data_IF_262218503281
#
_entry.id   IF_262218503281
#
_cell.length_a   1.000
_cell.length_b   1.000
_cell.length_c   1.000
_cell.angle_alpha   90.00
_cell.angle_beta   90.00
_cell.angle_gamma   90.00
#
_symmetry.space_group_name_H-M   'P 1'
#
loop_
_entity.id
_entity.type
_entity.pdbx_description
1 polymer ?
#
# COMPACT_ATOMS: atom_id res chain seq x y z
N UNK A 1 5.70 -15.09 -1.30
CA UNK A 1 4.56 -14.45 -0.85
C UNK A 1 3.29 -14.33 -1.85
N UNK A 2 3.56 -12.81 -2.53
CA UNK A 2 2.96 -12.88 -4.01
C UNK A 2 3.58 -13.15 -4.69
N UNK A 3 2.66 -13.33 -5.90
CA UNK A 3 3.55 -13.26 -7.53
C UNK A 3 2.12 -12.95 -8.78
N UNK A 4 2.34 -12.14 -9.33
CA UNK A 4 1.49 -11.78 -10.39
C UNK A 4 2.41 -12.40 -11.87
N UNK A 5 1.64 -13.46 -12.67
CA UNK A 5 2.13 -13.72 -13.90
C UNK A 5 1.26 -13.54 -15.18
N UNK A 6 1.86 -12.81 -15.54
CA UNK A 6 1.61 -12.02 -17.41
C UNK A 6 -0.04 -11.48 -17.05
N UNK A 7 -0.35 -10.57 -16.21
CA UNK A 7 -1.55 -10.00 -15.76
C UNK A 7 -1.54 -8.93 -17.18
N UNK A 8 -2.90 -8.79 -17.46
CA UNK A 8 -3.73 -8.34 -18.16
C UNK A 8 -4.85 -7.57 -17.84
N UNK A 9 -5.14 -6.63 -17.28
CA UNK A 9 -6.27 -5.84 -16.78
C UNK A 9 -6.94 -5.29 -17.84
N UNK A 10 -8.13 -4.87 -18.11
CA UNK A 10 -8.84 -3.66 -18.99
C UNK A 10 -9.90 -3.30 -18.45
N UNK A 11 -10.28 -1.58 -18.72
CA UNK A 11 -11.29 -1.09 -17.97
C UNK A 11 -12.13 -0.75 -19.58
N UNK A 12 -13.21 -1.43 -19.83
CA UNK A 12 -13.78 -1.48 -21.51
C UNK A 12 -12.91 -2.04 -22.22
N UNK A 13 -12.58 -0.47 -23.03
CA UNK A 13 -11.56 -1.33 -24.19
C UNK A 13 -10.18 -0.39 -23.47
N UNK A 14 -9.48 0.08 -22.79
CA UNK A 14 -8.80 0.25 -22.27
C UNK A 14 -7.45 -0.57 -21.85
N UNK A 15 -6.60 -0.77 -22.45
CA UNK A 15 -6.03 -2.32 -22.03
C UNK A 15 -4.59 -1.55 -21.19
N UNK A 16 -4.94 -1.50 -19.56
CA UNK A 16 -4.50 -0.65 -18.79
C UNK A 16 -3.26 -1.63 -18.17
N UNK A 17 -3.11 -2.94 -18.04
CA UNK A 17 -1.96 -3.87 -17.89
C UNK A 17 -2.00 -4.39 -18.78
N UNK A 18 -0.34 -4.78 -19.31
CA UNK A 18 -0.31 -5.30 -20.43
C UNK A 18 1.20 -6.49 -19.84
N UNK A 19 0.79 -7.45 -19.30
CA UNK A 19 1.37 -8.84 -19.86
C UNK A 19 2.31 -8.74 -18.53
N UNK A 20 2.01 -7.88 -17.15
CA UNK A 20 2.56 -7.50 -16.15
C UNK A 20 3.06 -8.52 -14.96
N UNK A 21 4.08 -9.02 -14.93
CA UNK A 21 4.46 -10.08 -14.22
C UNK A 21 5.85 -9.88 -12.61
N UNK A 22 5.19 -9.27 -11.67
CA UNK A 22 5.86 -8.94 -10.62
C UNK A 22 6.45 -10.08 -9.37
N UNK A 23 6.78 -9.86 -8.45
CA UNK A 23 6.61 -10.86 -6.78
C UNK A 23 7.01 -10.16 -6.14
N UNK A 24 7.09 -10.50 -5.03
CA UNK A 24 7.54 -10.27 -3.51
C UNK A 24 7.45 -11.00 -2.59
N UNK A 25 8.74 -11.24 -1.89
CA UNK A 25 9.46 -12.38 -1.01
C UNK A 25 8.28 -11.90 0.33
N UNK A 26 8.34 -12.52 1.20
CA UNK A 26 7.83 -12.41 2.90
C UNK A 26 8.70 -11.82 3.35
N UNK A 27 8.03 -10.45 4.17
CA UNK A 27 8.91 -9.71 5.25
C UNK A 27 9.87 -8.32 3.94
N UNK A 28 9.24 -8.81 2.87
CA UNK A 28 9.64 -7.31 1.84
C UNK A 28 9.12 -6.29 1.65
N UNK A 29 9.40 -5.35 1.18
CA UNK A 29 8.98 -3.86 1.18
C UNK A 29 9.34 -3.61 -0.96
N UNK A 30 8.15 -3.63 -1.27
CA UNK A 30 8.41 -3.30 -2.84
C UNK A 30 8.02 -2.52 -3.28
N UNK A 31 8.67 -1.35 -3.98
CA UNK A 31 8.19 0.05 -4.62
C UNK A 31 7.42 -0.28 -5.73
N UNK A 32 6.16 0.28 -6.48
CA UNK A 32 5.88 0.42 -7.44
C UNK A 32 6.56 2.03 -8.24
N UNK A 33 7.07 2.71 -8.74
CA UNK A 33 6.89 3.88 -8.95
C UNK A 33 6.76 4.43 -10.81
N UNK A 34 6.34 4.74 -11.51
CA UNK A 34 5.87 5.35 -12.59
C UNK A 34 5.27 6.46 -12.62
N UNK A 35 4.82 6.96 -13.84
CA UNK A 35 4.04 8.33 -13.95
C UNK A 35 2.82 8.27 -13.51
N UNK A 36 1.84 9.53 -13.62
CA UNK A 36 0.37 9.18 -13.36
C UNK A 36 -0.18 8.57 -14.49
N UNK A 37 -1.57 7.47 -14.30
CA UNK A 37 -1.90 6.67 -15.23
C UNK A 37 -1.12 5.67 -15.84
N UNK A 38 0.12 5.40 -15.09
CA UNK A 38 1.03 4.24 -15.94
C UNK A 38 0.29 2.85 -15.47
N UNK A 39 -0.74 2.98 -14.39
CA UNK A 39 -1.22 1.79 -14.36
C UNK A 39 -0.85 0.84 -12.95
N UNK A 40 0.20 1.77 -11.86
CA UNK A 40 0.14 1.74 -10.80
C UNK A 40 -1.67 0.94 -9.63
N UNK A 41 -2.54 1.88 -9.20
CA UNK A 41 -3.60 1.69 -8.77
C UNK A 41 -4.53 0.31 -9.42
N UNK A 42 -4.02 0.21 -10.72
CA UNK A 42 -4.88 -1.18 -11.18
C UNK A 42 -3.82 -1.90 -11.27
N UNK A 43 -2.75 -1.89 -10.80
CA UNK A 43 -2.44 -3.58 -10.03
C UNK A 43 -2.69 -3.58 -8.91
N UNK A 44 -2.38 -2.64 -7.68
CA UNK A 44 -3.09 -2.79 -6.17
C UNK A 44 -4.53 -3.26 -6.50
N UNK A 45 -5.36 -2.63 -7.16
CA UNK A 45 -6.66 -3.32 -7.48
C UNK A 45 -7.56 -4.41 -8.27
N UNK A 46 -6.28 -5.08 -8.90
CA UNK A 46 -6.14 -6.55 -9.39
C UNK A 46 -5.68 -7.57 -8.32
N UNK A 47 -4.32 -7.12 -7.82
CA UNK A 47 -4.54 -8.01 -6.33
C UNK A 47 -5.44 -8.15 -5.28
N UNK A 48 -6.49 -6.80 -5.11
CA UNK A 48 -7.11 -7.11 -3.66
C UNK A 48 -8.64 -7.28 -4.88
N UNK A 49 -8.67 -7.46 -6.09
CA UNK A 49 -9.94 -8.31 -6.81
C UNK A 49 -10.81 -7.06 -6.72
N UNK A 50 -10.86 -5.98 -6.56
CA UNK A 50 -11.27 -4.96 -7.20
C UNK A 50 -11.51 -4.78 -8.47
N UNK A 51 -10.37 -4.57 -9.32
CA UNK A 51 -10.67 -4.76 -10.73
C UNK A 51 -10.48 -6.24 -11.18
N UNK A 52 -10.61 -6.87 -11.63
CA UNK A 52 -10.80 -8.69 -12.13
C UNK A 52 -9.79 -7.98 -13.58
N UNK A 53 -8.82 -9.47 -13.13
CA UNK A 53 -7.84 -9.67 -14.28
C UNK A 53 -8.62 -10.13 -15.56
N UNK A 54 -8.38 -9.86 -16.28
CA UNK A 54 -8.66 -10.40 -17.84
C UNK A 54 -8.07 -11.36 -18.56
N UNK A 55 -6.63 -11.35 -18.04
CA UNK A 55 -5.94 -12.79 -18.44
C UNK A 55 -4.38 -12.65 -16.92
N UNK A 56 -3.67 -13.56 -17.00
CA UNK A 56 -3.20 -14.14 -15.90
C UNK A 56 -3.23 -14.33 -14.50
N UNK A 57 -2.22 -14.83 -13.55
CA UNK A 57 -2.42 -15.31 -12.84
C UNK A 57 -2.12 -14.37 -11.40
N UNK A 58 -2.63 -14.58 -10.24
CA UNK A 58 -2.28 -13.75 -9.15
C UNK A 58 -2.17 -14.89 -7.97
N UNK A 59 -1.07 -15.31 -7.61
CA UNK A 59 -0.66 -16.45 -6.94
C UNK A 59 -0.48 -15.45 -5.30
N UNK A 60 -0.92 -15.79 -4.33
CA UNK A 60 -0.83 -15.46 -2.95
C UNK A 60 -0.16 -16.84 -2.13
N UNK A 61 0.87 -16.63 -1.43
CA UNK A 61 1.30 -17.73 -0.98
C UNK A 61 1.34 -19.17 -1.58
N UNK A 62 1.40 -19.31 -2.60
CA UNK A 62 1.37 -20.08 -4.03
C UNK A 62 -0.16 -20.14 -4.04
N UNK A 63 -1.02 -20.22 -3.40
CA UNK A 63 -2.66 -19.95 -4.19
C UNK A 63 -2.95 -19.36 -4.96
N UNK A 64 -4.08 -19.95 -5.78
CA UNK A 64 -4.64 -18.65 -6.63
C UNK A 64 -5.64 -18.35 -6.24
N UNK A 65 -5.33 -16.42 -6.18
CA UNK A 65 -6.84 -15.59 -5.94
C UNK A 65 -7.19 -14.69 -6.88
N UNK A 66 -6.70 -14.55 -8.35
CA UNK A 66 -7.24 -14.05 -9.36
C UNK A 66 -8.54 -14.12 -9.24
N UNK A 67 -8.93 -14.91 -9.16
CA UNK A 67 -10.88 -14.99 -9.21
C UNK A 67 -11.69 -14.99 -7.96
N UNK A 68 -10.82 -14.50 -6.79
CA UNK A 68 -11.65 -14.51 -5.46
C UNK A 68 -11.80 -12.99 -5.16
N UNK A 69 -13.23 -12.91 -4.66
CA UNK A 69 -14.10 -11.26 -4.75
C UNK A 69 -12.91 -10.87 -3.16
N UNK A 70 -12.90 -9.24 -3.33
CA UNK A 70 -12.05 -8.83 -2.05
C UNK A 70 -12.69 -8.84 -0.90
N UNK A 71 -13.76 -9.39 -0.39
CA UNK A 71 -14.07 -9.88 1.10
C UNK A 71 -13.76 -11.12 1.05
N UNK A 72 -13.16 -12.35 0.40
CA UNK A 72 -12.23 -13.53 0.47
C UNK A 72 -10.77 -13.16 0.37
N UNK A 73 -10.34 -12.10 -0.59
CA UNK A 73 -8.38 -11.42 -0.53
C UNK A 73 -8.43 -11.30 0.62
N UNK A 74 -9.15 -10.28 1.65
CA UNK A 74 -8.67 -9.89 2.94
C UNK A 74 -8.68 -11.07 3.64
N UNK A 75 -9.82 -12.10 3.46
CA UNK A 75 -9.64 -13.23 4.69
C UNK A 75 -7.99 -14.00 4.68
N UNK A 76 -7.65 -14.07 3.33
CA UNK A 76 -6.36 -14.65 2.70
C UNK A 76 -5.53 -13.90 3.73
N UNK A 77 -5.88 -12.50 3.78
CA UNK A 77 -5.18 -11.51 4.92
C UNK A 77 -4.12 -10.54 3.50
N UNK A 78 -4.84 -10.12 2.72
CA UNK A 78 -4.28 -9.06 1.71
C UNK A 78 -4.85 -8.02 2.12
N UNK A 79 -4.50 -6.78 2.79
CA UNK A 79 -5.70 -5.56 2.67
C UNK A 79 -5.14 -4.57 1.90
N UNK A 80 -6.25 -3.44 1.23
CA UNK A 80 -5.20 -2.53 0.72
C UNK A 80 -6.27 -0.97 1.16
N UNK A 81 -4.80 -0.22 1.29
CA UNK A 81 -5.25 1.33 1.84
C UNK A 81 -5.20 1.94 0.21
N UNK A 82 -6.28 2.35 -0.38
CA UNK A 82 -6.37 2.69 -1.87
C UNK A 82 -5.87 4.60 -1.30
N UNK A 83 -6.06 5.20 -2.23
CA UNK A 83 -5.73 6.61 -2.25
C UNK A 83 -6.89 7.44 -1.95
N UNK A 84 -6.84 8.46 -1.45
CA UNK A 84 -7.73 9.24 -0.89
C UNK A 84 -8.40 9.01 -0.03
N UNK A 85 -7.51 8.10 1.06
CA UNK A 85 -7.45 7.85 2.67
C UNK A 85 -9.08 7.00 3.04
N UNK A 86 -10.09 7.24 2.48
CA UNK A 86 -11.20 7.18 1.97
C UNK A 86 -11.86 6.50 3.66
N UNK A 87 -11.73 7.42 4.99
CA UNK A 87 -12.02 7.20 6.14
C UNK A 87 -13.54 7.40 6.30
N UNK A 88 -14.18 6.49 6.96
CA UNK A 88 -15.51 6.84 7.51
C UNK A 88 -15.73 8.58 8.10
N UNK A 89 -15.89 9.44 7.33
CA UNK A 89 -16.38 10.63 8.25
C UNK A 89 -17.09 10.85 9.30
N UNK A 90 -18.06 10.74 8.97
CA UNK A 90 -19.05 10.63 10.18
C UNK A 90 -19.08 9.52 11.59
N UNK A 91 -18.12 8.58 11.50
CA UNK A 91 -17.46 7.52 12.63
C UNK A 91 -16.66 8.22 13.41
N UNK A 92 -16.64 7.54 14.37
CA UNK A 92 -14.78 8.05 15.08
C UNK A 92 -13.77 7.59 14.69
N UNK A 93 -12.80 7.51 15.28
CA UNK A 93 -11.43 6.97 15.07
C UNK A 93 -11.38 5.45 15.38
N UNK A 94 -12.17 4.87 16.56
CA UNK A 94 -12.22 3.76 17.22
C UNK A 94 -13.07 2.70 16.33
N UNK A 95 -14.29 3.59 15.91
CA UNK A 95 -15.56 3.07 15.16
C UNK A 95 -14.79 2.59 13.86
N UNK A 96 -13.81 3.30 13.33
CA UNK A 96 -13.11 2.88 12.16
C UNK A 96 -11.98 1.91 12.03
N UNK A 97 -11.32 1.95 12.84
CA UNK A 97 -10.84 1.11 13.44
C UNK A 97 -11.04 -0.48 13.32
N UNK A 98 -11.91 -0.44 14.42
CA UNK A 98 -13.58 -1.36 14.58
C UNK A 98 -13.79 -2.02 13.48
N UNK A 99 -14.41 -1.50 12.62
CA UNK A 99 -14.88 -1.57 10.89
C UNK A 99 -13.74 -2.61 10.55
N UNK A 100 -12.25 -1.93 10.33
CA UNK A 100 -11.25 -3.12 9.66
C UNK A 100 -11.22 -4.16 10.25
N UNK A 101 -11.58 -4.68 11.40
CA UNK A 101 -11.97 -5.72 12.34
C UNK A 101 -13.07 -6.40 11.96
N UNK A 102 -13.90 -6.04 10.88
CA UNK A 102 -15.62 -6.71 10.48
C UNK A 102 -15.43 -8.13 10.33
N UNK A 103 -14.32 -8.66 9.06
CA UNK A 103 -14.77 -9.83 8.78
C UNK A 103 -13.48 -10.67 9.95
N UNK A 104 -13.43 -10.39 11.33
CA UNK A 104 -12.80 -11.16 12.10
C UNK A 104 -13.50 -11.19 13.26
N UNK A 105 -14.90 -11.00 12.95
CA UNK A 105 -15.86 -11.28 14.38
C UNK A 105 -16.38 -11.98 13.98
N UNK A 106 -15.96 -13.16 14.56
CA UNK A 106 -16.81 -14.92 14.79
C UNK A 106 -17.35 -15.31 15.65
N UNK A 107 -16.57 -14.67 17.53
CA UNK A 107 -17.00 -15.24 18.62
C UNK A 107 -16.79 -14.47 19.43
N UNK A 108 -17.19 -14.57 20.88
CA UNK A 108 -16.88 -13.45 21.80
C UNK A 108 -15.40 -13.64 22.16
N UNK A 109 -14.35 -14.65 21.89
CA UNK A 109 -12.59 -14.43 22.11
C UNK A 109 -12.08 -13.32 21.03
N UNK A 110 -12.66 -13.56 20.19
CA UNK A 110 -12.15 -12.47 18.60
C UNK A 110 -12.29 -11.08 19.18
N UNK A 111 -13.25 -10.78 20.01
CA UNK A 111 -13.32 -9.13 20.79
C UNK A 111 -12.42 -8.69 21.51
N UNK A 112 -11.35 -9.98 22.23
CA UNK A 112 -10.52 -9.65 22.83
C UNK A 112 -9.27 -9.28 22.78
N UNK A 113 -9.04 -10.35 21.09
CA UNK A 113 -8.04 -10.03 20.70
C UNK A 113 -8.06 -9.08 19.28
N UNK A 114 -8.90 -8.58 19.21
CA UNK A 114 -9.12 -7.55 17.94
C UNK A 114 -9.36 -6.20 18.86
N UNK A 115 -9.54 -6.10 20.37
CA UNK A 115 -9.08 -5.27 21.20
C UNK A 115 -7.46 -5.00 21.74
N UNK A 116 -7.14 -6.06 21.74
CA UNK A 116 -5.43 -5.93 21.85
C UNK A 116 -4.76 -5.58 20.66
N UNK A 117 -5.61 -6.17 19.36
CA UNK A 117 -4.90 -5.46 17.95
C UNK A 117 -4.84 -3.98 17.74
N UNK A 118 -5.72 -3.35 18.41
CA UNK A 118 -6.63 -1.96 18.46
C UNK A 118 -5.47 -1.34 19.19
N UNK A 119 -5.14 -2.21 20.22
CA UNK A 119 -3.61 -0.87 20.96
C UNK A 119 -2.48 -0.49 20.40
N UNK A 120 -2.30 -1.75 19.78
CA UNK A 120 -1.07 -1.98 18.60
C UNK A 120 -1.23 -1.12 18.01
N UNK A 121 -1.94 -1.05 17.12
CA UNK A 121 -2.33 0.50 16.16
C UNK A 121 -2.66 1.50 16.86
N UNK A 122 -2.61 1.53 17.90
CA UNK A 122 -2.41 3.08 18.58
C UNK A 122 -1.11 3.34 18.97
N UNK A 123 -0.48 2.13 19.69
CA UNK A 123 0.95 2.49 19.92
C UNK A 123 1.74 2.63 18.75
N UNK A 124 1.66 2.14 17.14
CA UNK A 124 1.80 2.67 16.18
C UNK A 124 1.57 3.92 15.92
N UNK A 125 0.64 4.49 15.90
CA UNK A 125 -0.48 5.71 15.72
C UNK A 125 -0.34 6.42 17.37
N UNK A 126 0.01 7.03 17.74
CA UNK A 126 -0.42 7.51 19.45
C UNK A 126 -1.19 8.49 19.25
N UNK A 127 -1.00 9.53 17.91
CA UNK A 127 -2.22 10.38 17.80
C UNK A 127 -4.19 10.32 17.38
N UNK A 128 -4.08 8.70 17.02
CA UNK A 128 -5.04 8.15 16.77
C UNK A 128 -5.58 7.94 18.37
N UNK A 129 -4.62 7.39 19.16
CA UNK A 129 -5.05 7.19 20.82
C UNK A 129 -5.79 8.73 21.21
N UNK A 130 -5.27 9.37 21.24
CA UNK A 130 -5.26 10.99 21.97
C UNK A 130 -6.93 11.19 21.41
N UNK A 131 -7.53 11.24 19.94
CA UNK A 131 -8.29 11.24 19.19
C UNK A 131 -9.73 9.95 18.85
N UNK A 132 -9.18 9.27 20.04
CA UNK A 132 -9.97 8.05 19.91
C UNK A 132 -11.13 7.64 19.72
N UNK A 133 -11.66 9.16 20.58
CA UNK A 133 -13.57 9.35 20.25
C UNK A 133 -14.00 10.53 19.53
N UNK A 134 -13.11 10.92 18.58
CA UNK A 134 -13.20 12.10 17.52
C UNK A 134 -13.78 11.69 16.46
N UNK A 135 -14.22 12.75 15.80
CA UNK A 135 -14.73 12.36 14.37
C UNK A 135 -13.71 12.23 13.53
N UNK A 136 -13.81 11.21 12.55
CA UNK A 136 -12.61 11.06 11.52
C UNK A 136 -12.69 12.54 10.20
N UNK A 137 -13.70 12.66 10.40
CA UNK A 137 -14.29 13.77 9.16
C UNK A 137 -13.51 14.99 9.36
N UNK A 138 -13.16 15.34 11.13
CA UNK A 138 -13.04 16.61 11.67
C UNK A 138 -10.77 16.40 11.61
N UNK A 139 -10.55 15.53 11.35
CA UNK A 139 -8.88 15.27 11.65
C UNK A 139 -8.51 15.42 10.59
N UNK A 140 -6.86 15.70 10.70
CA UNK A 140 -6.13 16.39 9.45
C UNK A 140 -5.56 15.65 8.66
N UNK A 141 -5.74 15.92 7.34
CA UNK A 141 -5.03 14.78 6.36
C UNK A 141 -3.99 13.87 6.45
N UNK A 142 -3.13 14.03 7.25
CA UNK A 142 -2.44 13.36 7.70
C UNK A 142 -2.87 12.32 8.95
N UNK A 143 -3.72 12.28 10.14
CA UNK A 143 -4.69 11.56 10.72
C UNK A 143 -5.44 11.13 10.21
N UNK A 144 -5.84 11.35 9.33
CA UNK A 144 -6.50 10.50 8.43
C UNK A 144 -6.10 9.27 7.47
N UNK A 145 -5.19 9.64 7.12
CA UNK A 145 -3.73 8.68 6.43
C UNK A 145 -3.24 7.60 6.99
N UNK A 146 -3.06 8.10 8.56
CA UNK A 146 -2.93 7.02 9.68
C UNK A 146 -3.76 6.14 10.25
N UNK A 147 -5.27 6.85 10.13
CA UNK A 147 -6.23 5.77 10.67
C UNK A 147 -6.53 5.12 9.68
N UNK A 148 -6.72 5.11 8.35
CA UNK A 148 -6.92 4.74 6.90
C UNK A 148 -5.65 3.05 6.92
N UNK A 149 -4.47 3.62 7.49
CA UNK A 149 -3.43 2.62 7.72
C UNK A 149 -3.59 1.75 8.64
N UNK A 150 -4.16 2.44 9.92
CA UNK A 150 -5.12 1.53 10.82
C UNK A 150 -5.98 0.79 10.84
N UNK A 151 -6.69 1.10 10.09
CA UNK A 151 -7.87 0.68 10.03
C UNK A 151 -7.47 -0.75 8.76
N UNK A 152 -7.08 -0.65 8.27
CA UNK A 152 -6.09 -1.90 7.60
C UNK A 152 -5.07 -2.84 7.82
N UNK A 153 -4.80 -2.29 8.88
CA UNK A 153 -4.02 -3.37 9.97
C UNK A 153 -5.15 -4.43 10.83
N UNK A 154 -6.05 -3.90 11.17
CA UNK A 154 -7.17 -4.37 11.94
C UNK A 154 -7.31 -5.68 11.23
N UNK A 155 -7.52 -5.62 10.07
CA UNK A 155 -7.55 -7.19 9.24
C UNK A 155 -6.70 -8.01 9.83
N UNK A 156 -5.74 -7.59 10.03
CA UNK A 156 -4.39 -8.42 10.48
C UNK A 156 -3.75 -9.01 9.16
N UNK A 157 -3.28 -8.03 7.96
CA UNK A 157 -2.68 -8.53 7.15
C UNK A 157 -1.37 -9.38 7.41
N UNK A 158 -1.51 -10.18 5.74
CA UNK A 158 0.21 -10.64 5.73
C UNK A 158 0.74 -9.87 4.46
N UNK A 159 0.07 -9.03 3.70
CA UNK A 159 0.30 -8.45 2.55
C UNK A 159 -0.57 -7.11 2.82
N UNK A 160 0.21 -5.73 3.25
CA UNK A 160 -0.18 -4.63 3.06
C UNK A 160 0.10 -3.94 1.74
N UNK A 161 -1.07 -3.72 0.65
CA UNK A 161 -0.85 -2.51 -0.35
C UNK A 161 -1.44 -1.03 0.02
N UNK A 162 -0.56 -0.49 -0.84
CA UNK A 162 -1.09 0.88 -0.14
C UNK A 162 -0.36 1.97 -1.78
N UNK A 163 -1.43 2.83 -1.52
CA UNK A 163 -1.97 3.44 -2.78
C UNK A 163 -1.34 5.15 -2.65
N UNK A 164 -0.28 5.68 -3.01
CA UNK A 164 0.61 6.84 -2.52
C UNK A 164 -0.25 7.75 -1.32
N UNK A 165 0.56 6.66 -0.11
CA UNK A 165 0.14 7.18 0.91
C UNK A 165 0.86 8.55 1.32
N UNK A 166 1.47 8.93 0.84
CA UNK A 166 2.49 10.33 1.01
C UNK A 166 1.30 11.24 0.33
N UNK A 167 0.70 11.42 -0.58
CA UNK A 167 0.03 12.05 -1.16
C UNK A 167 -0.64 13.13 -0.46
N UNK A 168 -0.20 14.40 -0.72
CA UNK A 168 -0.76 15.96 -0.05
C UNK A 168 -0.44 15.58 1.27
N UNK A 169 0.50 15.14 1.82
CA UNK A 169 0.50 15.55 3.03
C UNK A 169 2.05 15.66 3.52
N UNK A 170 1.99 16.69 4.85
CA UNK A 170 3.62 17.39 4.91
C UNK A 170 5.11 16.59 5.25
N UNK A 171 5.71 16.69 5.07
CA UNK A 171 6.97 15.58 5.02
C UNK A 171 6.96 15.32 6.36
N UNK A 172 6.77 15.66 7.50
CA UNK A 172 7.30 14.82 8.75
C UNK A 172 6.37 14.09 8.56
N UNK A 173 5.08 13.87 8.08
CA UNK A 173 3.51 12.98 8.64
C UNK A 173 4.42 11.93 8.06
N UNK A 174 4.89 12.22 6.44
CA UNK A 174 5.49 10.89 5.69
C UNK A 174 6.17 10.16 5.84
N UNK A 175 7.69 10.96 6.56
CA UNK A 175 8.47 10.45 7.31
C UNK A 175 7.68 9.12 8.71
N UNK A 176 6.70 10.08 9.40
CA UNK A 176 6.07 9.43 10.35
C UNK A 176 5.66 7.86 9.38
N UNK A 177 4.56 7.80 8.81
CA UNK A 177 4.32 6.48 8.27
C UNK A 177 5.45 5.73 7.78
N UNK A 178 6.38 6.61 7.02
CA UNK A 178 7.62 5.16 6.35
C UNK A 178 7.72 5.03 7.61
N UNK A 179 8.14 5.43 8.72
CA UNK A 179 8.92 4.63 10.06
C UNK A 179 7.99 3.66 10.56
N UNK A 180 6.63 4.35 10.44
CA UNK A 180 5.59 2.64 10.99
C UNK A 180 5.05 1.72 9.59
N UNK A 181 5.75 2.31 8.29
CA UNK A 181 5.25 0.66 7.77
C UNK A 181 7.32 0.01 7.94
N UNK A 182 8.41 0.78 8.06
CA UNK A 182 9.62 0.26 8.10
C UNK A 182 9.20 -1.05 9.87
N UNK A 183 8.51 -0.18 10.78
CA UNK A 183 8.35 -1.12 11.54
C UNK A 183 7.30 -2.28 11.44
N UNK A 184 6.52 -2.52 10.78
CA UNK A 184 5.30 -3.21 10.56
C UNK A 184 6.00 -4.50 9.89
N UNK A 185 7.63 -3.56 9.06
CA UNK A 185 8.14 -5.13 8.23
C UNK A 185 9.10 -5.87 9.26
N UNK A 186 10.03 -5.23 10.21
CA UNK A 186 10.67 -5.67 10.71
C UNK A 186 9.84 -6.48 12.19
N UNK A 187 9.28 -5.80 13.14
CA UNK A 187 8.19 -6.62 14.24
C UNK A 187 7.43 -7.54 13.94
N UNK A 188 6.95 -7.12 13.07
CA UNK A 188 5.67 -8.13 12.50
C UNK A 188 5.85 -8.34 11.04
N UNK A 189 6.76 -8.89 10.70
CA UNK A 189 6.95 -9.46 9.41
C UNK A 189 6.59 -9.17 8.12
N UNK A 190 5.68 -7.85 8.21
CA UNK A 190 4.43 -7.78 6.83
C UNK A 190 4.95 -7.09 6.04
N UNK A 191 4.55 -8.48 4.68
CA UNK A 191 5.17 -7.53 3.52
C UNK A 191 4.26 -6.67 3.28
N UNK A 192 4.63 -5.56 2.26
CA UNK A 192 4.71 -4.55 2.00
C UNK A 192 4.66 -3.86 0.48
N UNK A 193 3.29 -3.80 -0.36
CA UNK A 193 3.44 -3.17 -1.65
C UNK A 193 3.33 -1.93 -1.94
N UNK A 194 4.43 -1.21 -1.70
CA UNK A 194 3.98 0.81 -1.39
C UNK A 194 3.82 0.99 -3.13
N UNK A 195 2.72 1.81 -3.20
CA UNK A 195 2.98 2.85 -5.04
C UNK A 195 3.22 3.89 -4.56
N UNK A 196 3.97 4.64 -5.61
CA UNK A 196 4.04 5.71 -4.75
C UNK A 196 4.87 6.65 -5.97
N UNK A 197 4.51 8.30 -5.91
CA UNK A 197 4.64 9.03 -6.92
C UNK A 197 5.87 9.70 -6.19
N UNK A 198 6.47 9.78 -5.52
CA UNK A 198 7.63 10.14 -4.47
C UNK A 198 8.58 8.92 -4.83
N UNK A 199 9.65 9.04 -5.91
CA UNK A 199 9.97 7.86 -6.19
C UNK A 199 11.40 7.57 -5.66
N UNK A 200 11.70 8.72 -5.26
CA UNK A 200 13.25 9.05 -4.24
C UNK A 200 13.22 8.79 -2.83
N UNK A 201 11.46 8.81 -2.04
CA UNK A 201 11.21 8.67 -0.83
C UNK A 201 11.02 6.93 -0.99
N UNK A 202 9.80 6.47 -1.79
CA UNK A 202 10.07 4.67 -1.74
C UNK A 202 10.68 4.17 -2.22
N UNK A 203 11.56 4.30 -2.93
CA UNK A 203 13.13 3.82 -3.28
C UNK A 203 14.12 3.44 -2.25
N UNK A 204 13.98 4.75 -1.24
CA UNK A 204 14.80 4.96 -0.09
C UNK A 204 14.01 4.13 1.13
N UNK A 205 12.63 3.61 1.05
CA UNK A 205 12.22 2.88 2.07
C UNK A 205 12.13 1.72 1.59
N UNK A 206 11.67 0.60 0.36
CA UNK A 206 11.74 -0.62 0.12
C UNK A 206 13.21 -1.25 -0.59
N UNK A 207 13.18 -2.11 -0.38
CA UNK A 207 14.37 -3.34 -0.96
C UNK A 207 14.85 -3.08 -1.93
N UNK A 208 13.54 -3.30 -2.62
CA UNK A 208 13.31 -3.39 -4.10
C UNK A 208 12.39 -2.88 -5.03
N UNK A 209 12.47 -2.29 -6.23
CA UNK A 209 11.25 -1.30 -6.72
C UNK A 209 11.51 -2.65 -8.40
N UNK A 210 10.14 -1.88 -8.88
CA UNK A 210 9.66 -1.65 -10.34
C UNK A 210 9.24 -0.45 -10.59
N UNK A 211 9.44 -0.27 -12.02
CA UNK A 211 9.34 0.80 -12.75
C UNK A 211 8.11 0.19 -13.69
N UNK A 212 7.15 0.99 -13.92
CA UNK A 212 5.42 1.09 -14.90
C UNK A 212 5.46 2.27 -15.69
N UNK A 213 5.56 2.00 -17.05
CA UNK A 213 5.16 2.63 -17.66
C UNK A 213 3.78 2.17 -18.88
N UNK A 214 2.99 2.77 -18.96
CA UNK A 214 1.77 2.71 -20.14
C UNK A 214 1.57 1.13 -19.61
N UNK A 215 1.52 0.57 -19.09
CA UNK A 215 0.82 -0.38 -17.93
C UNK A 215 1.89 -1.70 -18.17
N UNK A 216 2.78 -1.31 -18.38
CA UNK A 216 4.24 -2.75 -18.65
C UNK A 216 4.86 -1.90 -17.47
N UNK A 217 6.28 -3.32 -17.03
CA UNK A 217 7.38 -3.07 -16.12
C UNK A 217 8.62 -2.80 -16.84
N UNK A 218 8.74 -1.46 -17.03
CA UNK A 218 10.28 -1.76 -18.08
C UNK A 218 11.32 -2.07 -17.05
N UNK A 219 11.63 -1.84 -16.03
CA UNK A 219 12.69 -1.97 -15.06
C UNK A 219 12.45 -2.32 -13.43
N UNK A 220 12.76 -3.40 -13.14
CA UNK A 220 12.77 -4.02 -12.14
C UNK A 220 14.45 -4.38 -10.78
N UNK A 221 14.65 -3.99 -10.05
CA UNK A 221 15.66 -4.55 -9.17
C UNK A 221 16.02 -3.95 -8.36
N UNK A 222 17.08 -4.10 -7.49
CA UNK A 222 17.43 -3.54 -6.11
C UNK A 222 17.40 -1.91 -5.55
N UNK A 223 16.42 -1.56 -4.90
CA UNK A 223 15.79 -0.45 -4.89
C UNK A 223 17.36 0.38 -5.02
N UNK A 224 18.33 0.35 -4.48
CA UNK A 224 20.30 1.01 -4.14
C UNK A 224 20.29 1.13 -6.20
N UNK A 225 19.81 -0.06 -6.74
CA UNK A 225 20.39 0.26 -7.96
C UNK A 225 19.63 0.91 -8.99
N UNK A 226 18.26 0.96 -8.57
CA UNK A 226 17.45 2.21 -9.37
C UNK A 226 17.44 3.55 -8.69
N UNK A 227 17.92 3.64 -7.49
CA UNK A 227 18.33 5.16 -6.95
C UNK A 227 19.54 5.37 -7.94
N UNK A 228 20.40 4.66 -8.47
CA UNK A 228 21.79 5.07 -8.93
C UNK A 228 21.27 5.18 -10.76
N UNK A 229 20.47 4.41 -11.33
CA UNK A 229 20.14 4.44 -12.61
C UNK A 229 19.39 5.73 -13.47
N UNK A 230 20.25 5.92 -14.53
CA UNK A 230 20.43 7.08 -15.12
C UNK A 230 18.99 7.64 -15.87
N UNK A 231 17.62 6.98 -16.63
CA UNK A 231 16.86 6.81 -16.58
C UNK A 231 16.16 6.84 -15.57
N UNK A 232 15.72 6.03 -14.07
CA UNK A 232 15.17 6.34 -13.04
C UNK A 232 15.36 7.83 -13.05
N UNK A 233 16.45 8.29 -12.74
CA UNK A 233 17.49 9.72 -11.72
C UNK A 233 16.62 10.74 -13.55
N UNK A 234 16.51 10.68 -14.50
CA UNK A 234 15.68 11.70 -15.35
C UNK A 234 14.49 11.65 -15.34
N UNK A 235 14.30 10.14 -15.32
CA UNK A 235 12.00 10.63 -15.10
C UNK A 235 11.67 10.68 -14.04
N UNK A 236 12.01 10.16 -12.73
CA UNK A 236 11.33 10.21 -11.88
C UNK A 236 12.08 10.76 -10.35
N UNK A 237 13.19 10.83 -10.41
CA UNK A 237 13.86 11.55 -9.23
C UNK A 237 13.96 12.95 -9.18
N UNK A 238 13.68 13.58 -10.60
CA UNK A 238 13.78 14.95 -10.95
C UNK A 238 15.68 15.53 -10.71
N UNK A 239 15.96 16.49 -11.05
CA UNK A 239 17.49 17.12 -10.97
C UNK A 239 17.05 17.72 -9.38
N UNK A 240 18.46 17.42 -9.22
CA UNK A 240 18.97 17.73 -7.64
C UNK A 240 19.69 19.11 -7.81
N UNK A 241 18.32 20.08 -7.08
CA UNK A 241 18.28 21.56 -7.32
C UNK A 241 19.84 21.96 -7.02
N UNK A 242 20.74 21.33 -7.00
CA UNK A 242 22.24 21.89 -6.85
C UNK A 242 23.10 21.96 -8.45
N UNK A 243 21.97 21.48 -9.35
CA UNK A 243 22.63 21.35 -10.47
C UNK A 243 22.15 22.54 -11.58
N UNK A 244 20.73 23.30 -10.75
CA UNK A 244 19.97 24.60 -11.56
C UNK A 244 20.75 25.40 -11.28
N UNK A 245 21.76 26.02 -10.45
CA UNK A 245 22.76 26.79 -9.80
C UNK A 245 24.33 27.11 -10.42
N UNK A 246 24.56 26.32 -11.63
CA UNK A 246 26.06 25.81 -11.99
C UNK A 246 26.10 25.89 -13.27
N UNK A 247 25.25 26.70 -14.07
CA UNK A 247 25.37 26.68 -15.36
C UNK A 247 25.21 28.55 -15.52
#
# INVERSE_FOLDING_TARGET
>A
MLRLKNINTYYGKVHALKNVSLHLGEGEIVTLIGANGAGKTTILNTISGVTPAGSGEVLFRKEPVTALTSDKIVKYGISQVPEGRQVFKPLSVEDNLELGAYLRYRSREDRAVIRRDMTQVFALFPRLEERRRQLAGTMSGGEQQMLAIGRALMANPRLLLLDEPSMGLAPMVVQEIFRVLERLRRENGVTILLVEQNAKAALKLADRGYVLETGKIILEGPSAELLENAEVKRAYLGKDKKEIWER
#
